data_IF_176126238707
#
_entry.id   IF_176126238707
#
_cell.length_a   1.000
_cell.length_b   1.000
_cell.length_c   1.000
_cell.angle_alpha   90.00
_cell.angle_beta   90.00
_cell.angle_gamma   90.00
#
_symmetry.space_group_name_H-M   'P 1'
#
loop_
_entity.id
_entity.type
_entity.pdbx_description
1 polymer ?
#
# COMPACT_ATOMS: atom_id res chain seq x y z
N UNK A 1 -20.86 -34.74 34.64
CA UNK A 1 -20.47 -33.40 35.44
C UNK A 1 -19.16 -33.44 34.70
N UNK A 2 -18.31 -32.51 33.74
CA UNK A 2 -17.24 -32.10 32.61
C UNK A 2 -16.34 -31.64 33.31
N UNK A 3 -15.40 -31.98 34.11
CA UNK A 3 -14.15 -31.26 34.70
C UNK A 3 -13.75 -30.10 33.63
N UNK A 4 -13.61 -29.11 34.37
CA UNK A 4 -12.74 -27.91 33.93
C UNK A 4 -11.09 -28.60 33.30
N UNK A 5 -10.97 -28.25 32.64
CA UNK A 5 -9.19 -28.48 32.71
C UNK A 5 -8.28 -27.53 32.92
N UNK A 6 -8.05 -28.08 34.52
CA UNK A 6 -7.14 -27.24 35.46
C UNK A 6 -5.69 -26.65 34.85
N UNK A 7 -5.28 -25.66 34.55
CA UNK A 7 -4.24 -25.15 33.91
C UNK A 7 -3.39 -24.88 35.12
N UNK A 8 -1.99 -25.31 35.01
CA UNK A 8 -1.05 -25.36 36.41
C UNK A 8 -0.55 -23.78 36.10
N UNK A 9 -0.94 -22.74 37.62
CA UNK A 9 -0.31 -21.54 37.04
C UNK A 9 1.76 -21.67 36.24
N UNK A 10 1.80 -22.57 36.43
CA UNK A 10 3.02 -22.59 36.22
C UNK A 10 3.18 -22.62 34.43
N UNK A 11 1.99 -23.45 34.17
CA UNK A 11 1.41 -23.40 32.71
C UNK A 11 0.82 -22.38 32.28
N UNK A 12 -0.03 -21.41 33.41
CA UNK A 12 -0.02 -20.10 32.60
C UNK A 12 0.38 -19.40 31.85
N UNK A 13 2.03 -19.40 32.99
CA UNK A 13 3.12 -18.02 33.19
C UNK A 13 4.19 -18.81 31.91
N UNK A 14 3.98 -19.83 31.91
CA UNK A 14 4.69 -20.20 30.55
C UNK A 14 4.21 -20.13 29.15
N UNK A 15 2.87 -20.24 29.06
CA UNK A 15 1.79 -19.58 28.39
C UNK A 15 1.91 -18.03 27.65
N UNK A 16 2.31 -17.33 28.41
CA UNK A 16 2.30 -15.87 28.80
C UNK A 16 3.29 -15.09 28.41
N UNK A 17 4.70 -16.28 29.27
CA UNK A 17 5.98 -15.93 28.42
C UNK A 17 6.11 -16.17 26.88
N UNK A 18 5.72 -17.06 26.66
CA UNK A 18 5.79 -17.38 25.26
C UNK A 18 5.20 -16.92 24.04
N UNK A 19 3.79 -16.06 24.34
CA UNK A 19 3.29 -15.45 24.14
C UNK A 19 3.80 -13.76 24.06
N UNK A 20 4.60 -13.38 25.01
CA UNK A 20 5.22 -12.55 25.24
C UNK A 20 6.22 -12.03 24.44
N UNK A 21 7.25 -13.34 24.04
CA UNK A 21 8.11 -13.65 23.33
C UNK A 21 7.43 -13.44 21.48
N UNK A 22 7.19 -12.38 20.87
CA UNK A 22 6.74 -12.09 20.00
C UNK A 22 7.93 -12.07 19.32
N UNK A 23 8.50 -12.77 18.14
CA UNK A 23 8.97 -12.97 17.15
C UNK A 23 9.10 -12.05 16.69
N UNK A 24 10.05 -11.07 16.71
CA UNK A 24 10.51 -10.14 16.40
C UNK A 24 11.12 -10.38 14.48
N UNK A 25 10.11 -10.56 13.51
CA UNK A 25 10.33 -10.72 12.25
C UNK A 25 11.43 -10.24 11.89
N UNK A 26 12.76 -10.77 11.92
CA UNK A 26 13.68 -10.08 11.19
C UNK A 26 14.02 -9.98 10.21
N UNK A 27 14.03 -8.95 9.17
CA UNK A 27 14.56 -9.26 7.58
C UNK A 27 14.92 -10.45 7.09
N UNK A 28 15.76 -11.71 7.81
CA UNK A 28 16.04 -12.94 7.87
C UNK A 28 14.47 -13.98 7.77
N UNK A 29 13.52 -13.69 8.56
CA UNK A 29 12.30 -14.38 8.59
C UNK A 29 11.26 -13.76 7.11
N UNK A 30 11.60 -12.83 6.51
CA UNK A 30 11.02 -12.43 5.12
C UNK A 30 11.72 -12.64 4.32
N UNK A 31 13.22 -12.68 4.06
CA UNK A 31 14.00 -13.52 2.89
C UNK A 31 13.61 -15.02 2.94
N UNK A 32 13.33 -15.67 3.93
CA UNK A 32 12.94 -16.98 3.81
C UNK A 32 11.70 -16.94 3.64
N UNK A 33 10.64 -16.36 3.91
CA UNK A 33 9.22 -16.05 2.72
C UNK A 33 9.78 -15.90 1.81
N UNK A 34 9.87 -15.03 1.23
CA UNK A 34 10.29 -15.09 -0.04
C UNK A 34 10.42 -16.20 -1.01
N UNK A 35 12.08 -16.66 -0.04
CA UNK A 35 12.58 -18.41 -0.52
C UNK A 35 11.64 -19.27 -0.79
N UNK A 36 10.82 -19.45 0.09
CA UNK A 36 9.66 -20.04 0.23
C UNK A 36 8.67 -20.21 -0.71
N UNK A 37 8.04 -18.87 -1.52
CA UNK A 37 7.36 -18.51 -2.49
C UNK A 37 8.28 -18.58 -4.00
N UNK A 38 9.85 -18.91 -4.21
CA UNK A 38 10.29 -19.01 -5.43
C UNK A 38 10.30 -17.46 -5.71
N UNK A 39 10.66 -16.08 -4.59
CA UNK A 39 10.99 -15.16 -5.42
C UNK A 39 12.80 -15.15 -4.43
N UNK A 40 13.46 -14.19 -5.43
CA UNK A 40 14.57 -13.83 -4.81
C UNK A 40 14.92 -12.83 -4.10
N UNK A 41 15.08 -12.60 -2.68
CA UNK A 41 15.05 -11.07 -1.92
C UNK A 41 16.16 -10.25 -2.59
N UNK A 42 17.53 -11.07 -3.09
CA UNK A 42 18.91 -9.61 -3.12
C UNK A 42 17.98 -9.14 -4.76
N UNK A 43 17.13 -9.08 -5.67
CA UNK A 43 17.11 -8.47 -6.05
C UNK A 43 16.05 -6.76 -5.94
N UNK A 44 15.37 -7.28 -4.75
CA UNK A 44 14.39 -5.95 -3.98
C UNK A 44 15.47 -4.66 -3.30
N UNK A 45 16.90 -5.74 -2.86
CA UNK A 45 17.54 -4.61 -2.11
C UNK A 45 18.20 -3.37 -3.20
N UNK A 46 17.79 -2.85 -4.09
CA UNK A 46 18.59 -1.94 -4.54
C UNK A 46 17.99 -0.34 -4.08
N UNK A 47 19.34 0.40 -3.42
CA UNK A 47 18.94 1.60 -3.19
C UNK A 47 18.95 2.61 -4.28
N UNK A 48 18.00 3.34 -4.78
CA UNK A 48 18.28 4.68 -5.51
C UNK A 48 19.33 5.70 -4.53
N UNK A 49 20.26 5.73 -5.95
CA UNK A 49 21.45 6.43 -5.00
C UNK A 49 21.02 7.62 -4.61
N UNK A 50 21.15 8.24 -3.37
CA UNK A 50 21.22 9.51 -2.97
C UNK A 50 22.10 10.47 -3.55
N UNK A 51 21.46 11.38 -4.24
CA UNK A 51 22.75 12.47 -4.35
C UNK A 51 22.89 13.91 -3.41
N UNK A 52 23.37 14.02 -2.35
CA UNK A 52 23.20 15.04 -1.44
C UNK A 52 23.64 16.54 -2.61
N UNK A 53 22.85 16.87 -2.41
CA UNK A 53 23.27 18.41 -2.42
C UNK A 53 23.63 19.40 -1.59
N UNK A 54 25.00 19.81 -1.50
CA UNK A 54 25.20 20.59 -0.71
C UNK A 54 25.16 21.97 -1.20
N UNK A 55 24.12 22.91 -0.54
CA UNK A 55 24.57 24.28 -0.65
C UNK A 55 25.75 24.86 -0.41
N UNK A 56 26.41 26.03 -1.56
CA UNK A 56 27.61 26.86 -1.15
C UNK A 56 26.72 28.23 -2.23
N UNK A 57 26.26 29.63 -1.62
CA UNK A 57 26.23 30.62 -2.31
C UNK A 57 27.48 31.34 -2.71
N UNK A 58 27.17 31.81 -3.92
CA UNK A 58 28.66 32.81 -4.25
C UNK A 58 28.03 33.49 -5.51
N UNK A 59 28.12 35.48 -5.82
CA UNK A 59 27.28 36.18 -6.53
C UNK A 59 27.75 36.13 -8.28
N UNK A 60 26.93 36.95 -8.90
CA UNK A 60 27.10 37.83 -10.25
C UNK A 60 27.74 36.62 -11.14
N UNK A 61 26.98 37.49 -12.36
CA UNK A 61 26.43 38.90 -13.47
C UNK A 61 25.85 38.06 -14.57
N UNK A 62 24.97 38.89 -15.24
CA UNK A 62 23.63 38.77 -16.37
C UNK A 62 24.40 38.30 -17.79
N UNK A 63 23.72 38.64 -19.03
CA UNK A 63 22.71 37.69 -19.30
C UNK A 63 22.90 37.25 -20.84
N UNK A 64 21.60 36.44 -21.30
CA UNK A 64 21.53 35.93 -22.65
C UNK A 64 20.91 34.09 -22.77
N UNK A 65 19.54 34.24 -23.00
CA UNK A 65 18.80 34.94 -23.98
C UNK A 65 18.42 33.34 -25.10
N UNK A 66 17.46 32.48 -25.03
CA UNK A 66 17.27 31.75 -26.11
C UNK A 66 16.30 30.49 -25.43
N UNK A 67 15.19 31.00 -25.51
CA UNK A 67 14.06 29.96 -25.97
C UNK A 67 13.63 29.39 -27.20
N UNK A 68 13.43 28.61 -27.47
CA UNK A 68 12.21 27.59 -27.40
C UNK A 68 12.61 26.68 -27.18
N UNK A 69 11.40 25.56 -26.62
CA UNK A 69 10.35 25.04 -26.98
C UNK A 69 9.19 24.27 -26.04
N UNK A 70 7.74 24.38 -26.03
CA UNK A 70 6.55 23.85 -25.82
C UNK A 70 6.74 22.34 -25.67
N UNK A 71 6.66 22.19 -24.50
CA UNK A 71 6.63 20.93 -24.43
C UNK A 71 4.99 20.54 -23.10
N UNK A 72 3.93 21.54 -23.75
CA UNK A 72 2.96 21.69 -22.93
C UNK A 72 2.14 19.98 -22.38
N UNK A 73 2.91 19.60 -21.43
CA UNK A 73 2.68 18.34 -21.13
C UNK A 73 0.72 18.59 -20.13
N UNK A 74 -0.34 17.77 -20.64
CA UNK A 74 -1.38 18.18 -20.34
C UNK A 74 -1.55 18.25 -19.02
N UNK A 75 -1.31 18.63 -17.99
CA UNK A 75 -1.53 18.84 -16.78
C UNK A 75 -3.49 18.54 -16.93
N UNK A 76 -3.92 17.45 -17.08
CA UNK A 76 -5.16 17.02 -16.88
C UNK A 76 -5.49 17.81 -15.23
N UNK A 77 -5.96 18.98 -15.00
CA UNK A 77 -6.01 20.13 -13.45
C UNK A 77 -7.44 19.04 -13.50
N UNK A 78 -7.14 17.89 -12.54
CA UNK A 78 -8.26 17.58 -11.53
C UNK A 78 -9.16 18.62 -10.69
N UNK A 79 -10.40 18.82 -11.17
CA UNK A 79 -11.14 20.30 -10.92
C UNK A 79 -11.29 19.90 -9.32
N UNK A 80 -10.86 21.04 -8.60
CA UNK A 80 -10.78 20.97 -6.87
C UNK A 80 -11.82 20.66 -7.22
N UNK A 81 -13.37 20.25 -7.31
CA UNK A 81 -14.76 19.63 -7.52
C UNK A 81 -14.56 17.96 -6.98
N UNK A 82 -13.00 17.29 -7.90
CA UNK A 82 -12.72 16.19 -7.75
C UNK A 82 -12.38 15.85 -6.44
N UNK A 83 -11.97 16.81 -5.83
CA UNK A 83 -10.76 16.38 -4.54
C UNK A 83 -11.76 16.47 -3.51
N UNK A 84 -13.02 16.78 -3.31
CA UNK A 84 -14.27 16.81 -2.67
C UNK A 84 -15.00 15.83 -2.99
N UNK A 85 -14.39 14.62 -3.01
CA UNK A 85 -15.87 13.65 -3.31
C UNK A 85 -15.99 13.77 -1.43
N UNK A 86 -17.28 13.84 -1.27
CA UNK A 86 -18.17 13.50 -0.03
C UNK A 86 -17.46 12.51 0.47
N UNK A 87 -17.45 12.60 2.09
CA UNK A 87 -16.86 11.09 2.97
C UNK A 87 -17.81 9.83 2.56
N UNK A 88 -19.49 10.38 2.13
CA UNK A 88 -20.28 9.33 1.58
C UNK A 88 -19.86 8.63 0.75
N UNK A 89 -19.90 9.27 -0.41
CA UNK A 89 -19.21 9.12 -1.89
C UNK A 89 -18.07 8.26 -1.66
N UNK A 90 -17.07 8.74 -0.74
CA UNK A 90 -16.18 7.79 -0.59
C UNK A 90 -16.58 6.64 0.27
N UNK A 91 -17.42 6.58 0.96
CA UNK A 91 -17.48 4.96 1.95
C UNK A 91 -18.39 4.48 0.68
N UNK A 92 -18.93 4.66 -0.13
CA UNK A 92 -20.07 4.09 -0.89
C UNK A 92 -19.39 3.41 -1.91
N UNK A 93 -18.23 4.39 -2.64
CA UNK A 93 -17.51 3.57 -3.67
C UNK A 93 -16.42 2.86 -2.96
N UNK A 94 -15.64 2.62 -2.12
CA UNK A 94 -14.45 2.25 -1.80
C UNK A 94 -13.89 1.54 -0.35
N UNK A 95 -15.25 1.89 0.37
CA UNK A 95 -15.37 0.95 1.76
C UNK A 95 -16.84 0.05 1.58
N UNK A 96 -17.45 -0.05 0.76
CA UNK A 96 -18.46 -1.63 0.98
C UNK A 96 -17.45 -2.60 0.77
N UNK A 97 -17.78 -3.60 1.70
CA UNK A 97 -17.53 -5.08 1.93
C UNK A 97 -17.50 -6.10 0.72
N UNK A 98 -16.66 -5.97 -0.15
CA UNK A 98 -16.76 -7.16 -1.01
C UNK A 98 -17.09 -8.52 -0.93
N UNK A 99 -17.26 -9.45 -1.83
CA UNK A 99 -17.56 -10.62 -1.31
C UNK A 99 -16.51 -11.31 -2.32
N UNK A 100 -15.37 -10.95 -1.80
CA UNK A 100 -13.56 -11.56 -2.78
C UNK A 100 -13.62 -13.60 -2.42
N UNK A 101 -14.47 -14.24 -4.01
CA UNK A 101 -13.85 -15.30 -4.26
C UNK A 101 -13.09 -15.45 -4.75
N UNK A 102 -12.17 -17.20 -4.64
CA UNK A 102 -11.02 -17.20 -5.57
C UNK A 102 -9.80 -16.71 -4.93
N UNK A 103 -9.86 -15.82 -3.93
CA UNK A 103 -8.78 -15.03 -3.33
C UNK A 103 -7.05 -15.04 -3.63
N UNK A 104 -6.48 -13.91 -4.05
CA UNK A 104 -5.09 -14.38 -4.86
C UNK A 104 -4.08 -13.43 -4.11
N UNK A 105 -2.77 -13.62 -3.65
CA UNK A 105 -2.72 -13.11 -2.79
C UNK A 105 -1.85 -12.09 -3.57
N UNK A 106 -1.77 -11.01 -3.19
CA UNK A 106 -0.72 -9.36 -4.15
C UNK A 106 0.06 -8.65 -2.92
N UNK A 107 0.99 -8.58 -3.58
CA UNK A 107 2.05 -7.89 -2.70
C UNK A 107 2.10 -6.33 -2.84
N UNK A 108 2.14 -5.37 -1.48
CA UNK A 108 2.36 -4.32 -1.49
C UNK A 108 3.54 -4.07 -0.52
N UNK A 109 4.21 -2.90 -0.82
CA UNK A 109 5.04 -2.45 0.44
C UNK A 109 4.32 -2.24 1.94
N UNK A 110 5.00 -2.33 2.89
CA UNK A 110 4.39 -2.17 3.82
C UNK A 110 4.21 -0.59 4.24
N UNK A 111 4.16 -0.50 4.15
CA UNK A 111 3.73 1.72 4.06
C UNK A 111 2.13 1.38 3.59
N UNK A 112 2.14 1.37 2.60
CA UNK A 112 0.92 0.82 1.73
C UNK A 112 0.35 0.39 2.36
N UNK A 113 0.37 -0.72 2.55
CA UNK A 113 -0.41 -1.84 4.01
C UNK A 113 -0.83 -1.00 4.62
N UNK A 114 -0.19 -0.20 5.66
CA UNK A 114 -0.34 0.29 6.82
C UNK A 114 -1.02 1.55 6.81
N UNK A 115 -1.17 2.59 5.53
CA UNK A 115 -1.89 3.28 5.19
C UNK A 115 -3.52 3.15 5.04
N UNK A 116 -3.36 1.99 4.39
CA UNK A 116 -4.78 1.26 3.47
C UNK A 116 -5.70 0.75 4.95
N UNK A 117 -4.70 0.06 5.83
CA UNK A 117 -5.60 -0.33 7.19
C UNK A 117 -6.22 1.22 7.74
N UNK A 118 -5.42 1.73 7.86
CA UNK A 118 -5.21 3.26 8.93
C UNK A 118 -6.63 3.88 8.10
N UNK A 119 -6.71 4.00 6.69
CA UNK A 119 -8.34 3.97 5.95
C UNK A 119 -8.87 3.45 6.93
N UNK A 120 -9.02 1.81 6.72
CA UNK A 120 -10.09 1.11 6.87
C UNK A 120 -10.62 0.84 8.69
N UNK A 121 -9.61 1.38 9.13
CA UNK A 121 -9.86 1.43 10.46
C UNK A 121 -10.40 2.64 11.07
N UNK A 122 -10.77 3.74 10.30
CA UNK A 122 -10.99 4.94 10.92
C UNK A 122 -12.13 4.85 9.74
N UNK A 123 -12.52 4.71 8.78
CA UNK A 123 -13.72 5.24 8.07
C UNK A 123 -14.41 3.98 7.98
N UNK A 124 -13.63 2.62 7.42
CA UNK A 124 -14.58 1.50 7.18
C UNK A 124 -15.65 1.12 8.11
N UNK A 125 -16.81 0.43 7.93
CA UNK A 125 -17.76 -0.59 8.70
C UNK A 125 -16.98 -1.80 8.97
N UNK A 126 -18.00 -2.55 9.57
CA UNK A 126 -17.49 -4.16 9.90
C UNK A 126 -17.39 -4.76 9.04
N UNK A 127 -16.43 -5.40 9.52
CA UNK A 127 -16.06 -6.47 7.83
C UNK A 127 -15.24 -6.20 7.04
N UNK A 128 -14.78 -4.29 6.98
CA UNK A 128 -14.10 -3.84 5.75
C UNK A 128 -12.64 -4.04 5.95
N UNK A 129 -11.85 -4.37 5.69
CA UNK A 129 -10.44 -4.80 5.32
C UNK A 129 -9.52 -3.83 4.45
N UNK A 130 -8.14 -4.41 4.75
CA UNK A 130 -7.43 -3.38 3.43
C UNK A 130 -7.49 -4.43 2.16
N UNK A 131 -7.49 -5.63 1.87
CA UNK A 131 -7.84 -6.38 1.05
C UNK A 131 -8.50 -5.36 0.21
N UNK A 132 -10.57 -5.31 0.70
CA UNK A 132 -11.31 -5.32 0.32
C UNK A 132 -11.21 -3.60 0.03
N UNK A 133 -10.68 -2.53 0.26
CA UNK A 133 -10.54 -1.68 -0.08
C UNK A 133 -9.57 -1.84 -1.44
N UNK A 134 -8.24 -2.24 -1.64
CA UNK A 134 -8.07 -2.81 -2.92
C UNK A 134 -8.51 -3.49 -4.01
N UNK A 135 -9.61 -4.40 -3.53
CA UNK A 135 -10.33 -4.87 -4.55
C UNK A 135 -11.59 -4.37 -5.17
N UNK A 136 -12.07 -2.81 -4.29
CA UNK A 136 -12.76 -1.93 -4.40
C UNK A 136 -12.01 -1.13 -5.84
N UNK A 137 -10.89 -1.01 -5.19
CA UNK A 137 -10.10 0.14 -5.67
C UNK A 137 -9.73 -0.21 -7.62
N UNK A 138 -9.52 -1.81 -7.05
CA UNK A 138 -9.17 -2.42 -8.45
C UNK A 138 -10.58 -2.35 -9.62
N UNK A 139 -11.61 -2.81 -9.04
CA UNK A 139 -12.95 -3.12 -9.75
C UNK A 139 -12.83 -1.60 -10.16
N UNK A 140 -13.39 -0.52 -9.60
CA UNK A 140 -13.26 0.67 -9.81
C UNK A 140 -11.81 1.33 -11.05
N UNK A 141 -11.42 1.10 -10.91
CA UNK A 141 -10.10 1.68 -11.97
C UNK A 141 -10.12 0.74 -13.44
N UNK A 142 -10.74 -1.14 -13.01
CA UNK A 142 -11.28 -1.54 -14.45
C UNK A 142 -12.35 -1.03 -14.88
N UNK A 143 -12.85 -1.00 -14.38
CA UNK A 143 -14.49 -0.63 -15.05
C UNK A 143 -13.91 0.92 -15.83
N UNK A 144 -13.32 2.15 -14.56
CA UNK A 144 -12.91 3.51 -15.42
C UNK A 144 -12.30 3.38 -16.95
N UNK A 145 -11.44 2.42 -16.58
CA UNK A 145 -10.55 2.57 -17.74
C UNK A 145 -10.46 1.23 -18.90
N UNK A 146 -11.80 0.65 -18.76
CA UNK A 146 -11.79 -0.82 -19.47
C UNK A 146 -11.66 -0.37 -21.03
N UNK A 147 -12.19 0.33 -21.49
CA UNK A 147 -11.99 0.72 -23.30
C UNK A 147 -10.34 1.36 -23.54
N UNK A 148 -10.09 1.81 -22.54
CA UNK A 148 -8.43 2.37 -22.65
C UNK A 148 -7.34 1.53 -22.63
N UNK A 149 -7.75 0.64 -21.87
CA UNK A 149 -6.93 -0.45 -21.65
C UNK A 149 -6.99 -1.81 -22.76
N UNK A 150 -8.15 -2.05 -23.43
CA UNK A 150 -8.40 -2.38 -24.65
C UNK A 150 -7.79 -1.86 -26.02
N UNK A 151 -8.06 -0.57 -25.68
CA UNK A 151 -7.35 -0.02 -26.93
C UNK A 151 -5.78 -0.13 -27.10
N UNK A 152 -5.19 0.35 -25.81
CA UNK A 152 -4.06 -0.32 -25.84
C UNK A 152 -3.05 -1.36 -25.86
N UNK A 153 -3.98 -2.49 -26.47
CA UNK A 153 -3.70 -3.63 -25.90
C UNK A 153 -3.78 -4.34 -27.34
N UNK A 154 -4.45 -3.68 -28.13
CA UNK A 154 -4.05 -3.51 -29.81
C UNK A 154 -3.20 -2.89 -30.38
N UNK A 155 -2.42 -2.37 -29.79
CA UNK A 155 -0.94 -1.27 -30.25
C UNK A 155 0.44 -2.18 -29.77
#
# INVERSE_FOLDING_TARGET
MKREPSISEQQAREIVERMGRRESRSEKSMDDFYRNIGLDPEHLAQPSRTVTKKAETATADEPSGETPEEVAVPQKRVSSKQRRLSLDEYRTAYLRVPKITDRKPVFVSGEVRDRLDGIVRRLGGRGMSASGLIENLARLHLETYREDIEQWRKL
#
